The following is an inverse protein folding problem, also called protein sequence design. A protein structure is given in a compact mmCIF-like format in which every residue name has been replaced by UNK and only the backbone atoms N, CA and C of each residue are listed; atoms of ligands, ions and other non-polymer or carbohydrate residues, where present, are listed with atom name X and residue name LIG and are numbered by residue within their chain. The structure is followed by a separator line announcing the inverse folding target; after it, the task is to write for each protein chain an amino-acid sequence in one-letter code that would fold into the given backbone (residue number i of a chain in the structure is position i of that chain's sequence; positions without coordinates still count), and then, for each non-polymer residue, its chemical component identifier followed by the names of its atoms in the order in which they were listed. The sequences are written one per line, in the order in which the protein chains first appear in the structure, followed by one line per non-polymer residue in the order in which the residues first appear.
data_IF_667810229745
#
_entry.id   IF_667810229745
#
_cell.length_a   1.000
_cell.length_b   1.000
_cell.length_c   1.000
_cell.angle_alpha   90.00
_cell.angle_beta   90.00
_cell.angle_gamma   90.00
#
_symmetry.space_group_name_H-M   'P 1'
#
loop_
_entity.id
_entity.type
_entity.pdbx_description
1 polymer ?
#
# COMPACT_ATOMS: atom_id res chain seq x y z
N UNK A 1 20.23 -9.28 3.44
CA UNK A 1 19.03 -9.02 3.48
C UNK A 1 18.61 -9.70 4.76
N UNK A 2 18.30 -10.71 4.66
CA UNK A 2 18.32 -11.96 6.22
C UNK A 2 18.39 -10.63 8.05
N UNK A 3 19.63 -10.22 7.53
CA UNK A 3 20.04 -9.22 8.87
C UNK A 3 19.63 -7.74 9.15
N UNK A 4 18.53 -7.69 7.74
CA UNK A 4 17.33 -6.34 7.36
C UNK A 4 16.12 -6.63 7.98
N UNK A 5 15.83 -8.03 8.17
CA UNK A 5 14.37 -8.27 8.54
C UNK A 5 13.97 -9.32 7.32
N UNK A 6 14.30 -8.48 6.40
CA UNK A 6 13.37 -9.17 4.99
C UNK A 6 12.78 -10.89 5.45
N UNK A 7 11.51 -10.90 5.34
CA UNK A 7 11.34 -12.38 5.69
C UNK A 7 11.16 -13.07 4.50
N UNK A 8 10.70 -13.24 3.43
CA UNK A 8 10.90 -13.91 2.10
C UNK A 8 11.59 -13.19 0.73
N UNK A 9 12.63 -14.03 0.30
CA UNK A 9 12.38 -14.19 -1.26
C UNK A 9 11.50 -14.21 -2.22
N UNK A 10 10.95 -13.43 -2.72
CA UNK A 10 10.33 -14.27 -3.83
C UNK A 10 11.42 -14.25 -5.38
N UNK A 11 10.57 -14.79 -5.96
CA UNK A 11 11.34 -15.21 -6.73
C UNK A 11 10.27 -16.21 -8.47
N UNK A 12 10.88 -16.14 -9.52
CA UNK A 12 10.29 -16.82 -10.84
C UNK A 12 11.55 -18.06 -11.08
N UNK A 13 11.07 -19.39 -11.40
CA UNK A 13 11.95 -20.02 -11.10
C UNK A 13 12.49 -20.07 -12.63
N UNK A 14 13.89 -19.59 -12.84
CA UNK A 14 14.46 -19.64 -14.03
C UNK A 14 16.03 -20.13 -14.22
N UNK A 15 16.73 -20.55 -14.84
CA UNK A 15 17.61 -21.39 -15.18
C UNK A 15 19.20 -20.32 -14.13
N UNK A 16 19.16 -19.11 -14.40
CA UNK A 16 20.20 -18.26 -13.66
C UNK A 16 20.07 -18.05 -12.75
N UNK A 17 18.55 -17.86 -12.04
CA UNK A 17 18.35 -17.70 -10.50
C UNK A 17 18.43 -18.51 -9.65
N UNK A 18 18.22 -20.14 -10.33
CA UNK A 18 18.02 -21.08 -9.18
C UNK A 18 19.23 -21.15 -8.51
N UNK A 19 20.60 -20.72 -8.84
CA UNK A 19 21.72 -20.91 -7.72
C UNK A 19 21.39 -20.12 -6.31
N UNK A 20 21.15 -18.81 -6.95
CA UNK A 20 20.69 -18.06 -6.11
C UNK A 20 19.57 -18.18 -4.73
N UNK A 21 18.42 -19.04 -5.62
CA UNK A 21 17.29 -19.28 -5.06
C UNK A 21 17.76 -20.20 -3.94
N UNK A 22 18.79 -21.49 -4.36
CA UNK A 22 18.38 -22.39 -3.50
C UNK A 22 20.07 -21.99 -2.12
N UNK A 23 21.02 -20.96 -2.78
CA UNK A 23 21.75 -20.20 -1.89
C UNK A 23 20.91 -19.91 -0.34
N UNK A 24 20.04 -18.87 -1.33
CA UNK A 24 18.99 -17.99 -0.22
C UNK A 24 18.34 -19.38 0.44
N UNK A 25 17.86 -20.25 0.33
CA UNK A 25 17.36 -21.50 1.43
C UNK A 25 18.23 -21.78 2.41
N UNK A 26 19.34 -22.01 1.82
CA UNK A 26 20.47 -22.62 2.35
C UNK A 26 20.48 -21.62 3.58
N UNK A 27 20.97 -20.41 3.10
CA UNK A 27 20.90 -19.74 4.17
C UNK A 27 19.69 -19.38 5.83
N UNK A 28 18.51 -20.03 5.36
CA UNK A 28 17.49 -20.27 6.19
C UNK A 28 16.73 -18.79 5.70
N UNK A 29 16.87 -18.19 5.00
CA UNK A 29 16.09 -17.46 4.73
C UNK A 29 14.69 -18.02 3.48
N UNK A 30 13.60 -17.79 3.85
CA UNK A 30 12.12 -18.31 3.33
C UNK A 30 12.22 -17.64 1.37
N UNK A 31 12.16 -18.50 1.04
CA UNK A 31 11.84 -18.48 -0.76
C UNK A 31 10.85 -19.02 -1.28
N UNK A 32 9.62 -18.14 -1.58
CA UNK A 32 8.38 -18.14 -2.34
C UNK A 32 8.68 -17.94 -3.72
N UNK A 33 8.30 -19.05 -4.65
CA UNK A 33 8.21 -18.90 -6.30
C UNK A 33 6.75 -18.44 -6.28
N UNK A 34 6.56 -17.10 -7.28
CA UNK A 34 5.64 -16.77 -8.02
C UNK A 34 5.36 -17.61 -9.64
N UNK A 35 4.55 -17.76 -9.96
CA UNK A 35 4.12 -17.70 -11.32
C UNK A 35 4.34 -16.74 -12.25
N UNK A 36 5.04 -15.53 -12.27
CA UNK A 36 5.03 -14.04 -12.99
C UNK A 36 5.67 -13.08 -11.94
N UNK A 37 6.80 -12.76 -12.96
CA UNK A 37 7.41 -11.35 -12.51
C UNK A 37 6.61 -10.51 -12.02
N UNK A 38 5.62 -10.33 -12.25
CA UNK A 38 4.82 -8.82 -11.67
C UNK A 38 4.18 -9.38 -10.42
N UNK A 39 3.67 -10.50 -10.33
CA UNK A 39 3.23 -11.21 -9.22
C UNK A 39 4.83 -11.28 -8.10
N UNK A 40 5.25 -11.38 -8.37
CA UNK A 40 6.43 -11.70 -7.06
C UNK A 40 7.38 -10.72 -6.87
N UNK A 41 7.20 -8.94 -8.00
CA UNK A 41 7.34 -7.90 -7.51
C UNK A 41 6.58 -7.49 -6.34
N UNK A 42 5.19 -7.45 -6.80
CA UNK A 42 4.10 -6.90 -5.88
C UNK A 42 3.76 -7.76 -4.58
N UNK A 43 4.25 -9.13 -4.25
CA UNK A 43 4.54 -9.85 -3.22
C UNK A 43 5.81 -9.32 -2.64
N UNK A 44 6.71 -8.89 -3.33
CA UNK A 44 8.00 -8.30 -2.16
C UNK A 44 7.61 -6.83 -1.88
N UNK A 45 6.84 -6.17 -2.97
CA UNK A 45 6.66 -4.87 -2.22
C UNK A 45 5.68 -4.55 -1.19
N UNK A 46 4.52 -5.30 -1.29
CA UNK A 46 3.53 -5.71 -0.09
C UNK A 46 4.57 -6.23 1.11
N UNK A 47 4.91 -7.21 1.30
CA UNK A 47 5.95 -7.63 2.13
C UNK A 47 6.57 -6.42 2.95
N UNK A 48 7.18 -6.03 1.73
CA UNK A 48 8.28 -4.47 3.00
C UNK A 48 7.01 -3.62 3.46
N UNK A 49 6.22 -3.40 2.77
CA UNK A 49 5.15 -2.33 3.67
C UNK A 49 4.60 -2.65 4.45
N UNK A 50 4.62 -4.47 4.68
CA UNK A 50 3.80 -4.63 6.34
C UNK A 50 4.86 -4.94 7.20
N UNK A 51 5.89 -5.79 7.11
CA UNK A 51 7.20 -5.75 8.01
C UNK A 51 7.74 -4.42 8.70
N UNK A 52 7.49 -3.59 7.56
CA UNK A 52 8.58 -2.41 7.88
C UNK A 52 10.37 -3.15 7.93
N UNK A 53 10.47 -3.90 6.78
CA UNK A 53 12.27 -4.04 6.21
C UNK A 53 11.68 -4.23 4.84
N UNK A 54 12.89 -4.48 4.36
CA UNK A 54 13.08 -4.64 2.26
C UNK A 54 11.83 -6.07 2.31
N UNK A 55 11.39 -5.77 1.39
CA UNK A 55 11.07 -7.14 0.51
C UNK A 55 11.82 -7.38 -0.65
N UNK A 56 12.12 -8.47 -1.00
CA UNK A 56 13.07 -8.98 -1.69
C UNK A 56 12.46 -9.84 -3.10
N UNK A 57 12.83 -9.54 -4.14
CA UNK A 57 12.24 -10.41 -5.43
C UNK A 57 13.67 -11.04 -6.38
N UNK A 58 13.70 -11.83 -6.86
CA UNK A 58 14.84 -12.68 -7.74
C UNK A 58 14.25 -13.13 -8.93
N UNK A 59 14.26 -11.99 -10.22
CA UNK A 59 13.99 -12.79 -11.76
C UNK A 59 14.65 -12.83 -12.69
N UNK A 60 15.27 -13.99 -13.39
CA UNK A 60 16.09 -14.48 -14.49
C UNK A 60 15.13 -13.72 -15.60
N UNK A 61 16.14 -14.12 -16.60
CA UNK A 61 16.08 -13.91 -18.07
C UNK A 61 15.07 -14.86 -18.31
N UNK A 62 14.52 -15.22 -19.60
CA UNK A 62 13.52 -16.42 -19.95
C UNK A 62 12.20 -16.19 -19.54
N UNK A 63 11.69 -15.73 -18.22
CA UNK A 63 10.85 -16.37 -17.75
C UNK A 63 9.27 -15.42 -18.33
N UNK A 64 9.35 -15.44 -19.39
CA UNK A 64 7.88 -14.45 -19.96
C UNK A 64 8.48 -13.09 -19.80
N UNK A 65 9.56 -12.87 -19.63
CA UNK A 65 9.91 -11.56 -19.36
C UNK A 65 9.45 -10.12 -20.27
N UNK A 66 8.94 -9.66 -20.71
CA UNK A 66 8.86 -8.45 -21.60
C UNK A 66 8.50 -7.21 -20.89
N UNK A 67 10.11 -7.32 -21.04
CA UNK A 67 10.19 -5.61 -20.86
C UNK A 67 10.90 -5.32 -18.95
N UNK A 68 10.94 -4.21 -18.30
CA UNK A 68 11.17 -4.39 -16.75
C UNK A 68 9.89 -4.85 -15.82
N UNK A 69 10.26 -5.21 -14.97
CA UNK A 69 8.91 -5.37 -13.83
C UNK A 69 8.22 -4.38 -13.74
N UNK A 70 7.09 -3.91 -13.89
CA UNK A 70 6.15 -2.98 -12.71
C UNK A 70 6.50 -2.73 -11.43
N UNK A 71 7.32 -1.68 -11.39
CA UNK A 71 7.49 -1.15 -9.27
C UNK A 71 6.33 -0.54 -8.80
N UNK A 72 6.16 -1.27 -7.81
CA UNK A 72 5.05 -0.31 -7.22
C UNK A 72 5.81 0.96 -6.36
N UNK A 73 5.37 2.02 -6.66
CA UNK A 73 5.40 3.06 -6.23
C UNK A 73 5.51 3.35 -4.20
N UNK A 74 6.37 3.81 -4.00
CA UNK A 74 6.56 3.84 -2.21
C UNK A 74 6.87 3.16 -1.96
N UNK A 75 7.12 1.35 -2.05
CA UNK A 75 7.24 -0.01 -1.58
C UNK A 75 8.03 -0.12 -1.01
N UNK A 76 9.46 -0.31 -0.35
CA UNK A 76 10.78 -0.72 0.14
C UNK A 76 10.97 -1.89 -0.35
N UNK A 77 11.51 -2.54 -1.39
CA UNK A 77 11.95 -3.88 -2.08
C UNK A 77 13.15 -3.89 -2.37
N UNK A 78 14.04 -4.81 -2.41
CA UNK A 78 15.10 -4.97 -3.30
C UNK A 78 14.39 -5.83 -4.64
N UNK A 79 15.03 -5.66 -5.72
CA UNK A 79 14.64 -6.08 -7.28
C UNK A 79 15.77 -6.49 -7.48
N UNK A 80 16.47 -7.95 -7.26
CA UNK A 80 17.51 -8.48 -8.13
C UNK A 80 17.34 -9.01 -9.83
N UNK A 81 17.77 -8.38 -10.63
CA UNK A 81 18.03 -9.40 -12.25
C UNK A 81 19.29 -9.85 -12.55
N UNK A 82 19.17 -10.69 -13.29
CA UNK A 82 19.90 -11.02 -14.32
C UNK A 82 20.30 -10.48 -15.69
N UNK A 83 21.42 -10.07 -16.24
CA UNK A 83 21.73 -9.09 -17.22
C UNK A 83 20.60 -8.07 -17.49
N UNK A 84 20.87 -7.66 -16.97
CA UNK A 84 19.65 -6.17 -17.23
C UNK A 84 19.77 -5.08 -16.48
N UNK A 85 21.21 -4.53 -16.93
CA UNK A 85 22.20 -3.50 -16.89
C UNK A 85 21.06 -1.59 -16.68
N UNK A 86 20.08 -1.65 -18.20
CA UNK A 86 19.63 -0.36 -17.93
C UNK A 86 18.55 -0.46 -16.52
N UNK A 87 18.22 1.20 -16.14
CA UNK A 87 17.48 1.45 -14.95
C UNK A 87 16.11 1.10 -15.51
N UNK A 88 15.74 0.57 -14.58
CA UNK A 88 14.27 0.18 -14.30
C UNK A 88 13.33 1.07 -13.69
N UNK A 89 12.55 1.85 -14.70
CA UNK A 89 11.26 2.75 -13.95
C UNK A 89 10.76 2.30 -12.65
N UNK A 90 10.57 2.94 -11.89
CA UNK A 90 10.20 3.24 -10.79
C UNK A 90 11.11 2.33 -9.75
N UNK A 91 12.36 1.83 -9.61
CA UNK A 91 13.38 2.07 -9.29
C UNK A 91 13.83 3.46 -8.83
N UNK A 92 14.29 3.55 -7.51
CA UNK A 92 15.55 4.91 -7.28
C UNK A 92 16.84 4.82 -7.76
N UNK A 93 17.24 3.58 -7.84
CA UNK A 93 19.09 3.19 -8.33
C UNK A 93 18.58 1.97 -9.02
N UNK A 94 19.75 1.62 -10.10
CA UNK A 94 19.93 0.64 -10.58
C UNK A 94 22.04 0.03 -10.05
N UNK A 95 21.95 -0.85 -9.39
CA UNK A 95 23.24 -1.04 -8.85
C UNK A 95 23.61 -2.21 -9.42
N UNK A 96 25.17 -2.50 -10.42
CA UNK A 96 25.44 -3.09 -11.19
C UNK A 96 26.44 -4.00 -9.67
N UNK A 97 26.67 -5.54 -9.47
CA UNK A 97 26.74 -6.42 -8.41
C UNK A 97 28.04 -6.90 -9.56
N UNK A 98 29.30 -6.75 -8.64
CA UNK A 98 30.78 -7.85 -8.65
C UNK A 98 30.59 -8.45 -7.72
N UNK A 99 31.79 -9.85 -7.56
CA UNK A 99 32.06 -10.72 -6.84
C UNK A 99 32.62 -9.83 -5.29
N UNK A 100 33.15 -8.90 -5.83
CA UNK A 100 34.37 -8.30 -4.80
C UNK A 100 33.26 -7.33 -4.16
N UNK A 101 32.26 -6.89 -4.35
CA UNK A 101 31.41 -6.17 -4.15
C UNK A 101 30.24 -5.79 -3.79
N UNK A 102 29.69 -7.36 -3.76
CA UNK A 102 28.35 -8.10 -3.59
C UNK A 102 28.03 -7.96 -2.55
N UNK A 103 28.58 -7.94 -1.44
CA UNK A 103 28.21 -7.38 0.12
C UNK A 103 27.97 -6.07 0.61
N UNK A 104 28.78 -5.11 0.03
CA UNK A 104 28.27 -3.67 0.02
C UNK A 104 27.45 -3.49 -0.99
N UNK A 105 27.25 -3.81 -1.73
CA UNK A 105 26.17 -3.40 -3.00
C UNK A 105 24.68 -3.65 -2.37
N UNK A 106 24.83 -4.99 -1.93
CA UNK A 106 23.40 -5.31 -1.28
C UNK A 106 23.13 -4.79 -0.03
N UNK A 107 23.88 -4.48 1.07
CA UNK A 107 23.62 -3.53 2.13
C UNK A 107 23.45 -2.16 1.64
N UNK A 108 23.91 -1.43 0.47
CA UNK A 108 23.60 -0.38 0.14
C UNK A 108 22.54 -0.26 -0.54
N UNK A 109 21.59 -1.81 -1.42
CA UNK A 109 20.64 -1.45 -2.20
C UNK A 109 19.49 -1.36 -0.55
N UNK A 110 19.75 -2.31 0.57
CA UNK A 110 18.76 -2.38 1.46
C UNK A 110 18.85 -0.99 2.36
N UNK A 111 19.81 -0.13 2.31
CA UNK A 111 19.38 0.46 2.92
C UNK A 111 18.92 1.96 2.29
N UNK A 112 19.30 1.58 0.67
CA UNK A 112 18.34 2.91 0.21
C UNK A 112 17.14 2.47 -0.52
N UNK A 113 16.87 1.76 -0.15
CA UNK A 113 15.27 0.66 -0.34
C UNK A 113 14.43 1.28 1.18
N UNK A 114 14.90 1.30 2.25
CA UNK A 114 15.02 1.61 3.72
C UNK A 114 14.57 3.34 3.88
N UNK A 115 15.12 4.13 3.27
CA UNK A 115 16.28 5.47 3.43
C UNK A 115 14.53 6.06 2.50
N UNK A 116 14.44 7.15 3.62
CA UNK A 116 13.00 8.09 3.08
C UNK A 116 12.72 8.92 2.21
N UNK A 117 12.70 9.33 0.97
CA UNK A 117 11.27 8.48 0.78
C UNK A 117 11.50 7.09 0.23
N UNK A 118 11.18 5.89 0.59
CA UNK A 118 11.10 4.51 0.74
C UNK A 118 10.63 4.57 -0.47
N UNK A 119 11.37 3.22 -1.09
CA UNK A 119 10.81 2.86 -2.59
C UNK A 119 12.14 1.90 -3.26
N UNK A 120 11.54 1.07 -4.23
CA UNK A 120 12.53 -0.59 -4.77
C UNK A 120 13.62 0.62 -5.29
N UNK A 121 14.62 -0.46 -5.00
CA UNK A 121 16.09 -0.43 -5.32
C UNK A 121 17.07 -1.58 -6.46
N UNK A 122 16.80 -1.30 -7.58
CA UNK A 122 17.35 -2.51 -8.53
C UNK A 122 18.88 -3.01 -8.45
N UNK A 123 19.40 -4.41 -8.59
CA UNK A 123 20.45 -5.22 -8.16
C UNK A 123 20.23 -6.11 -9.47
N UNK A 124 21.42 -5.11 -10.41
CA UNK A 124 21.51 -6.58 -11.74
C UNK A 124 22.85 -6.99 -11.48
N UNK A 125 23.14 -8.90 -11.85
CA UNK A 125 23.62 -9.64 -11.50
C UNK A 125 24.05 -10.19 -12.89
N UNK A 126 24.50 -10.49 -13.12
CA UNK A 126 25.37 -11.13 -14.79
C UNK A 126 25.38 -12.83 -13.99
N UNK A 127 25.35 -13.42 -15.33
CA UNK A 127 24.94 -14.83 -14.74
C UNK A 127 26.41 -15.24 -14.48
N UNK A 128 27.52 -14.66 -15.08
CA UNK A 128 28.76 -15.39 -13.99
C UNK A 128 29.22 -14.84 -12.99
N UNK A 129 28.09 -13.44 -12.22
CA UNK A 129 28.84 -13.35 -11.15
C UNK A 129 27.42 -14.07 -10.16
N UNK A 130 26.74 -14.46 -10.45
CA UNK A 130 25.59 -15.24 -9.85
C UNK A 130 26.75 -17.07 -9.35
N UNK A 131 27.60 -17.29 -10.14
CA UNK A 131 28.44 -18.62 -9.91
C UNK A 131 29.69 -18.27 -9.22
N UNK A 132 30.21 -16.58 -9.28
CA UNK A 132 31.28 -16.67 -8.55
C UNK A 132 30.91 -16.72 -7.37
N UNK A 133 32.38 -16.66 -6.35
CA UNK A 133 32.62 -16.68 -5.57
C UNK A 133 32.68 -14.88 -4.59
N UNK A 134 31.56 -14.99 -3.14
CA UNK A 134 31.95 -13.55 -2.99
C UNK A 134 32.74 -13.50 -2.05
N UNK A 135 33.43 -12.47 -1.26
CA UNK A 135 34.03 -11.90 -0.13
C UNK A 135 32.82 -12.00 0.86
N UNK A 136 32.87 -12.83 2.29
CA UNK A 136 31.69 -12.05 3.25
C UNK A 136 32.59 -11.27 4.28
N UNK A 137 31.40 -9.97 3.78
CA UNK A 137 32.07 -8.95 4.61
C UNK A 137 31.33 -8.48 5.26
N UNK A 138 31.35 -8.03 6.47
CA UNK A 138 30.47 -7.26 7.52
C UNK A 138 30.03 -5.62 7.00
N UNK A 139 28.90 -5.34 7.10
CA UNK A 139 28.36 -4.51 6.59
C UNK A 139 27.31 -4.13 7.03
N UNK A 140 26.92 -2.45 7.30
CA UNK A 140 25.44 -1.94 7.53
C UNK A 140 24.41 -1.61 6.44
N UNK A 141 23.22 -1.97 7.15
CA UNK A 141 21.65 -2.42 6.30
C UNK A 141 21.58 -0.88 6.93
N UNK A 142 21.75 -0.75 8.15
CA UNK A 142 21.09 0.70 8.51
C UNK A 142 20.40 1.40 7.89
N UNK A 143 19.19 1.97 7.72
CA UNK A 143 19.13 3.57 6.71
C UNK A 143 19.85 4.64 6.95
N UNK A 144 20.09 5.27 6.49
CA UNK A 144 19.68 6.91 6.67
C UNK A 144 18.86 7.52 7.53
N UNK A 145 19.05 7.99 8.47
CA UNK A 145 18.31 8.78 9.32
C UNK A 145 17.89 9.75 8.39
N UNK A 146 16.30 9.98 8.24
CA UNK A 146 15.55 10.85 7.63
C UNK A 146 16.54 12.73 8.19
N UNK A 147 16.30 13.45 7.45
CA UNK A 147 16.68 14.67 7.79
C UNK A 147 15.68 15.31 9.07
N UNK A 148 15.74 15.94 10.45
CA UNK A 148 15.52 16.48 10.59
C UNK A 148 15.07 18.00 10.58
N UNK A 149 13.51 17.83 10.42
CA UNK A 149 13.17 19.19 10.17
C UNK A 149 13.82 20.58 10.57
N UNK A 150 13.81 21.84 9.29
CA UNK A 150 14.21 22.88 10.11
C UNK A 150 13.72 23.28 10.79
N UNK A 151 14.53 24.04 11.77
CA UNK A 151 13.16 24.87 13.06
C UNK A 151 12.81 26.04 12.29
N UNK A 152 13.05 27.05 11.12
CA UNK A 152 12.46 27.77 10.91
C UNK A 152 11.27 27.56 10.38
N UNK A 153 11.26 26.87 9.35
CA UNK A 153 10.46 25.67 8.50
C UNK A 153 9.39 25.48 9.36
N UNK A 154 9.34 24.71 10.60
CA UNK A 154 8.29 24.67 11.37
C UNK A 154 8.14 25.45 11.97
N UNK A 155 8.89 26.83 12.33
CA UNK A 155 8.54 27.97 13.29
C UNK A 155 7.19 28.67 12.09
N UNK A 156 7.18 28.08 10.75
CA UNK A 156 6.59 29.18 9.69
C UNK A 156 5.49 28.20 9.43
N UNK A 157 5.43 26.82 9.81
CA UNK A 157 4.29 26.24 9.82
C UNK A 157 3.44 26.33 10.94
N UNK A 158 3.95 26.53 12.05
CA UNK A 158 3.10 26.40 13.11
C UNK A 158 2.83 28.05 13.47
N UNK A 159 3.38 28.81 12.52
CA UNK A 159 2.38 30.35 12.55
C UNK A 159 1.38 29.93 11.42
N UNK A 160 1.62 29.01 10.17
CA UNK A 160 0.47 29.36 9.52
C UNK A 160 -0.81 28.15 10.32
N UNK A 161 -0.82 27.63 10.66
CA UNK A 161 -1.44 26.90 11.29
C UNK A 161 -2.62 27.79 12.78
N UNK A 162 -1.19 28.29 13.18
CA UNK A 162 -1.93 29.36 14.44
C UNK A 162 -2.40 30.88 13.97
N UNK A 163 -2.94 30.62 12.52
CA UNK A 163 -3.17 31.32 12.40
C UNK A 163 -4.56 31.36 12.10
N UNK A 164 -4.74 30.05 11.27
CA UNK A 164 -5.83 29.28 10.61
C UNK A 164 -6.96 29.23 11.14
N UNK A 165 -8.13 29.83 11.55
CA UNK A 165 -9.52 29.44 11.73
C UNK A 165 -10.17 28.17 11.38
N UNK A 166 -9.50 27.63 9.84
CA UNK A 166 -10.69 26.65 9.69
C UNK A 166 -9.35 25.66 8.82
N UNK A 167 -8.38 25.23 9.51
CA UNK A 167 -7.85 24.06 8.67
C UNK A 167 -8.03 22.75 8.29
N UNK A 168 -7.97 22.58 7.21
CA UNK A 168 -8.24 20.89 6.48
C UNK A 168 -7.22 20.58 6.71
N UNK A 169 -7.07 19.11 7.30
CA UNK A 169 -6.03 18.30 7.20
C UNK A 169 -5.67 17.09 5.75
N UNK A 170 -5.12 17.22 5.25
CA UNK A 170 -4.98 15.69 4.12
C UNK A 170 -3.59 14.77 4.32
N UNK A 171 -4.44 13.98 4.37
CA UNK A 171 -2.68 12.81 4.54
C UNK A 171 -3.06 11.95 3.89
N UNK A 172 -1.44 11.56 3.23
CA UNK A 172 -1.02 11.05 2.36
C UNK A 172 -0.42 9.64 2.60
N UNK A 173 0.17 8.94 1.67
CA UNK A 173 0.52 7.61 1.86
C UNK A 173 1.75 7.48 2.83
N UNK A 174 2.62 8.62 3.10
CA UNK A 174 3.36 8.37 4.30
C UNK A 174 3.10 8.93 5.91
N UNK A 175 1.80 8.84 5.63
CA UNK A 175 0.67 9.11 7.12
C UNK A 175 0.83 7.21 7.54
N UNK A 176 1.38 6.22 7.10
CA UNK A 176 0.65 5.08 7.08
C UNK A 176 1.62 3.94 8.16
N UNK A 177 2.93 4.92 8.38
CA UNK A 177 3.90 4.50 9.60
C UNK A 177 2.85 4.16 11.00
N UNK A 178 3.25 2.98 11.83
CA UNK A 178 2.58 3.59 13.53
C UNK A 178 2.68 4.78 13.82
N UNK A 179 3.90 5.25 13.84
CA UNK A 179 4.40 6.09 14.19
C UNK A 179 3.81 7.84 13.66
N UNK A 180 3.65 7.70 12.41
CA UNK A 180 2.83 8.62 11.80
C UNK A 180 1.86 8.87 11.77
N UNK A 181 0.87 7.64 11.62
CA UNK A 181 -1.05 7.20 12.16
C UNK A 181 -0.71 7.99 13.67
N UNK A 182 -0.18 7.88 14.81
CA UNK A 182 -0.35 8.22 16.25
C UNK A 182 -0.15 9.56 16.41
N UNK A 183 1.03 10.17 15.98
CA UNK A 183 1.10 11.68 15.67
C UNK A 183 -0.31 12.60 14.91
N UNK A 184 -0.86 11.81 13.28
CA UNK A 184 -1.34 12.31 12.48
C UNK A 184 -2.70 12.31 13.62
N UNK A 185 -3.11 11.06 14.15
CA UNK A 185 -3.91 11.20 15.72
C UNK A 185 -4.15 12.33 16.40
N UNK A 186 -3.03 12.40 16.81
CA UNK A 186 -2.91 13.70 18.10
C UNK A 186 -2.77 14.84 17.43
N UNK A 187 -2.11 15.17 16.12
CA UNK A 187 -2.74 16.17 15.89
C UNK A 187 -4.18 16.89 15.64
N UNK A 188 -4.60 15.78 14.91
CA UNK A 188 -6.68 15.82 14.27
C UNK A 188 -6.98 15.83 15.22
N UNK A 189 -7.09 15.67 16.60
CA UNK A 189 -7.46 15.54 17.88
C UNK A 189 -6.96 17.26 18.92
N UNK A 190 -5.67 17.37 18.36
CA UNK A 190 -4.95 18.61 19.46
C UNK A 190 -5.96 19.99 18.41
N UNK A 191 -5.94 19.89 17.30
CA UNK A 191 -6.47 20.97 16.32
C UNK A 191 -8.22 21.13 16.43
N UNK A 192 -9.14 19.90 16.51
CA UNK A 192 -10.08 19.30 15.94
C UNK A 192 -10.44 19.73 14.88
N UNK A 193 -9.74 19.46 13.74
CA UNK A 193 -9.78 19.52 12.28
C UNK A 193 -10.38 18.55 11.65
N UNK A 194 -11.13 18.35 10.71
CA UNK A 194 -11.33 17.59 9.54
C UNK A 194 -10.26 17.29 8.58
N UNK A 195 -10.40 15.63 8.59
CA UNK A 195 -9.27 15.12 7.92
C UNK A 195 -10.05 14.19 6.52
N UNK A 196 -9.50 14.58 5.87
CA UNK A 196 -9.12 13.73 4.64
C UNK A 196 -8.18 13.10 4.60
N UNK A 197 -8.46 11.68 3.76
CA UNK A 197 -6.93 10.61 3.31
C UNK A 197 -7.00 10.62 1.84
N UNK A 198 -5.94 10.41 1.54
CA UNK A 198 -5.93 9.93 -0.05
C UNK A 198 -6.11 8.32 0.18
N UNK A 199 -6.14 7.39 -0.73
CA UNK A 199 -6.73 6.15 -0.68
C UNK A 199 -5.31 5.52 -0.22
N UNK A 200 -4.04 5.84 -0.47
CA UNK A 200 -2.88 5.38 0.18
C UNK A 200 -2.74 5.30 2.04
N UNK A 201 -3.44 6.44 1.90
CA UNK A 201 -3.57 6.58 3.84
C UNK A 201 -4.52 6.56 4.63
N UNK A 202 -5.37 5.35 3.85
CA UNK A 202 -6.61 4.81 4.37
C UNK A 202 -6.36 3.91 5.67
N UNK A 203 -6.84 4.17 6.87
CA UNK A 203 -6.97 3.81 8.43
C UNK A 203 -5.61 4.72 8.81
N UNK A 204 -4.87 5.28 8.33
CA UNK A 204 -3.53 6.29 8.63
C UNK A 204 -4.23 7.04 10.46
N UNK A 205 -6.15 7.34 9.66
CA UNK A 205 -6.77 7.65 10.74
C UNK A 205 -8.48 6.46 11.11
N UNK A 206 -8.50 6.01 12.47
CA UNK A 206 -9.49 4.92 11.69
C UNK A 206 -11.20 5.84 11.01
N UNK A 207 -11.38 4.93 10.15
CA UNK A 207 -12.53 5.47 9.28
C UNK A 207 -13.61 5.76 10.36
N UNK A 208 -13.99 4.95 11.44
CA UNK A 208 -15.08 5.43 12.53
C UNK A 208 -14.81 7.03 13.43
N UNK A 209 -13.56 7.35 13.09
CA UNK A 209 -13.06 8.62 14.40
C UNK A 209 -13.96 9.49 13.88
N UNK A 210 -14.38 10.68 14.92
CA UNK A 210 -15.23 11.77 13.93
C UNK A 210 -15.26 13.05 13.33
N UNK A 211 -13.63 13.10 12.79
CA UNK A 211 -12.98 14.10 12.33
C UNK A 211 -12.41 13.40 11.10
N UNK A 212 -12.23 11.77 10.79
CA UNK A 212 -12.32 11.27 9.63
C UNK A 212 -13.28 11.53 8.64
N UNK A 213 -13.41 12.48 7.51
CA UNK A 213 -14.59 12.87 6.99
C UNK A 213 -14.51 12.31 5.39
N UNK A 214 -13.86 11.35 4.92
CA UNK A 214 -13.43 10.17 3.98
C UNK A 214 -12.30 10.18 3.35
N UNK A 215 -12.56 9.55 2.22
CA UNK A 215 -11.18 9.05 0.87
C UNK A 215 -11.48 10.43 -0.01
N UNK A 216 -10.12 10.58 -0.44
CA UNK A 216 -10.46 12.37 -1.62
C UNK A 216 -11.03 11.47 -2.55
N UNK A 217 -11.52 12.20 -3.61
CA UNK A 217 -11.77 11.63 -4.57
C UNK A 217 -12.75 10.46 -4.84
N UNK A 218 -13.50 9.87 -3.58
CA UNK A 218 -14.81 9.24 -3.50
C UNK A 218 -15.70 9.60 -2.70
N UNK A 219 -15.86 10.46 -1.70
CA UNK A 219 -16.68 11.34 -1.25
C UNK A 219 -17.12 12.68 -1.72
N UNK A 220 -18.17 13.11 -1.82
CA UNK A 220 -18.77 14.37 -2.51
C UNK A 220 -18.25 15.39 -1.88
N UNK A 221 -18.07 15.12 -0.65
CA UNK A 221 -17.87 16.56 0.37
C UNK A 221 -16.58 17.10 0.00
N UNK A 222 -15.89 17.13 -0.65
CA UNK A 222 -14.57 17.83 -0.47
C UNK A 222 -14.57 18.97 -0.66
N UNK A 223 -15.39 19.94 -1.93
CA UNK A 223 -15.56 20.62 -2.32
C UNK A 223 -16.13 21.87 -1.48
N UNK A 224 -16.90 21.72 -0.78
CA UNK A 224 -17.55 21.94 0.54
C UNK A 224 -16.92 22.15 1.83
N UNK A 225 -15.86 21.15 1.82
CA UNK A 225 -14.32 21.23 2.79
C UNK A 225 -13.93 22.47 2.45
N UNK A 226 -13.63 22.08 1.14
CA UNK A 226 -12.91 23.14 0.71
C UNK A 226 -12.92 24.66 0.65
N UNK A 227 -14.32 24.70 0.40
CA UNK A 227 -14.60 25.99 0.30
C UNK A 227 -14.46 26.91 1.50
N UNK A 228 -14.63 26.37 2.66
CA UNK A 228 -14.98 26.77 4.12
C UNK A 228 -13.35 27.19 4.70
N UNK A 229 -12.59 25.96 4.24
CA UNK A 229 -11.09 26.26 4.92
C UNK A 229 -10.10 27.23 4.39
N UNK A 230 -9.74 28.16 5.19
CA UNK A 230 -8.73 28.59 4.99
C UNK A 230 -7.50 28.72 4.83
N UNK A 231 -6.84 27.05 5.38
CA UNK A 231 -5.71 26.67 5.26
C UNK A 231 -6.00 24.94 4.60
N UNK A 232 -5.05 24.39 3.93
CA UNK A 232 -5.31 22.97 3.60
C UNK A 232 -3.46 22.41 4.02
N UNK A 233 -3.54 21.55 5.32
CA UNK A 233 -2.26 20.81 5.41
C UNK A 233 -2.55 19.86 5.14
N UNK A 234 -1.16 19.84 3.96
CA UNK A 234 -1.28 17.94 3.24
C UNK A 234 -0.19 17.84 4.13
N UNK A 235 -0.16 16.46 4.61
CA UNK A 235 0.92 15.35 5.53
C UNK A 235 1.20 14.27 4.70
N UNK A 236 2.41 14.36 4.46
CA UNK A 236 3.02 12.45 3.90
C UNK A 236 2.39 12.17 2.73
N UNK A 237 2.13 13.00 2.05
CA UNK A 237 2.00 13.32 0.71
C UNK A 237 2.72 12.62 -0.08
N UNK A 238 2.95 11.26 -1.07
CA UNK A 238 3.47 10.73 -2.03
C UNK A 238 3.92 11.45 -2.91
N UNK A 239 5.15 11.54 -4.28
CA UNK A 239 5.45 11.73 -5.22
C UNK A 239 4.03 11.54 -6.68
N UNK A 240 3.44 10.07 -6.78
CA UNK A 240 2.79 9.27 -7.41
C UNK A 240 0.72 9.44 -6.62
N UNK A 241 0.91 10.53 -5.47
CA UNK A 241 -0.26 10.71 -5.10
C UNK A 241 -0.56 12.54 -5.83
N UNK A 242 -0.78 12.42 -7.25
CA UNK A 242 -1.70 13.59 -7.94
C UNK A 242 -2.84 13.77 -8.06
N UNK A 243 -2.66 15.36 -7.62
CA UNK A 243 -4.41 15.84 -6.75
C UNK A 243 -4.66 16.92 -7.86
N UNK A 244 -6.11 16.95 -8.37
CA UNK A 244 -6.66 17.72 -9.20
C UNK A 244 -6.19 19.49 -9.06
N UNK A 245 -5.81 20.31 -9.81
CA UNK A 245 -5.14 21.71 -9.36
C UNK A 245 -6.06 22.32 -8.86
N UNK A 246 -7.49 22.36 -9.31
CA UNK A 246 -8.97 22.77 -8.68
C UNK A 246 -8.72 22.54 -6.94
N UNK A 247 -8.44 21.64 -6.51
CA UNK A 247 -8.05 20.80 -5.36
C UNK A 247 -7.10 22.17 -4.81
N UNK A 248 -5.92 22.72 -4.88
CA UNK A 248 -5.15 23.81 -4.51
C UNK A 248 -5.74 24.96 -4.76
N UNK A 249 -6.63 25.26 -5.44
CA UNK A 249 -6.67 26.52 -6.33
C UNK A 249 -7.40 27.69 -5.15
N UNK A 250 -6.56 28.68 -5.15
CA UNK A 250 -7.04 30.03 -4.11
C UNK A 250 -7.27 29.87 -2.32
N UNK A 251 -6.28 29.15 -2.18
CA UNK A 251 -6.05 28.77 -0.70
C UNK A 251 -4.39 28.84 -0.13
N UNK A 252 -3.98 28.95 0.82
CA UNK A 252 -2.90 28.91 1.52
C UNK A 252 -2.37 27.37 1.49
N UNK A 253 -1.93 26.82 1.40
CA UNK A 253 -1.60 25.10 1.61
C UNK A 253 -0.26 25.11 2.24
N UNK A 254 0.18 24.06 3.14
CA UNK A 254 1.31 23.76 3.21
C UNK A 254 1.51 22.18 3.54
N UNK A 255 2.65 21.82 3.36
CA UNK A 255 3.28 20.70 2.98
C UNK A 255 4.14 20.16 4.22
N UNK A 256 3.78 18.65 4.88
CA UNK A 256 4.37 17.86 6.12
C UNK A 256 5.03 16.72 5.16
N UNK A 257 6.25 16.45 4.79
CA UNK A 257 6.62 15.21 4.53
C UNK A 257 8.00 14.90 4.11
N UNK A 258 8.94 13.26 3.74
CA UNK A 258 9.57 13.35 3.41
C UNK A 258 10.21 13.15 2.11
N UNK A 259 10.03 14.09 1.56
CA UNK A 259 10.19 14.43 -0.06
C UNK A 259 9.51 14.98 -0.46
N UNK A 260 9.57 15.51 -1.84
CA UNK A 260 9.68 16.61 -2.94
C UNK A 260 7.46 16.29 -2.29
N UNK A 261 7.12 17.60 -2.55
CA UNK A 261 5.78 17.57 -2.85
C UNK A 261 5.25 16.62 -4.23
N UNK A 262 3.86 16.39 -4.40
CA UNK A 262 3.51 15.81 -5.68
C UNK A 262 3.95 17.12 -7.15
N UNK A 263 4.49 16.72 -8.23
CA UNK A 263 4.67 17.48 -8.96
C UNK A 263 3.47 18.49 -9.28
N UNK A 264 3.46 19.66 -9.96
CA UNK A 264 2.37 21.02 -10.01
C UNK A 264 2.53 21.82 -9.33
N UNK A 265 2.14 21.95 -7.59
CA UNK A 265 1.74 22.50 -6.73
C UNK A 265 3.07 23.09 -6.03
N UNK A 266 2.81 24.37 -5.82
CA UNK A 266 3.51 25.21 -5.26
C UNK A 266 2.91 25.94 -3.42
N UNK A 267 3.42 25.12 -2.80
CA UNK A 267 3.17 25.14 -1.26
C UNK A 267 3.68 26.35 -0.79
N UNK A 268 3.09 26.92 -0.20
CA UNK A 268 3.50 28.48 0.79
C UNK A 268 4.32 28.13 1.82
N UNK A 269 4.29 27.02 2.35
CA UNK A 269 5.32 26.66 2.97
C UNK A 269 5.62 25.08 3.07
N UNK A 270 7.23 24.63 3.22
CA UNK A 270 7.23 23.06 3.24
C UNK A 270 7.80 22.77 4.64
N UNK A 271 8.07 21.82 5.16
CA UNK A 271 8.40 21.14 6.23
C UNK A 271 8.70 19.73 5.97
N UNK A 272 10.37 19.57 5.63
CA UNK A 272 10.51 18.38 4.94
C UNK A 272 11.55 17.54 6.18
N UNK A 273 10.92 16.62 5.83
CA UNK A 273 11.18 15.34 7.35
C UNK A 273 10.25 14.28 7.50
N UNK A 274 10.35 12.86 8.10
CA UNK A 274 9.07 12.07 8.29
C UNK A 274 7.85 12.77 9.40
N UNK A 275 7.16 12.27 8.87
CA UNK A 275 5.47 12.85 9.17
C UNK A 275 5.72 12.78 10.52
N UNK A 276 5.99 11.56 11.68
CA UNK A 276 5.84 11.90 12.87
C UNK A 276 6.58 12.81 13.61
N UNK A 277 8.04 12.70 13.83
CA UNK A 277 9.01 14.02 14.22
C UNK A 277 8.09 15.35 13.67
N UNK A 278 8.21 15.74 12.50
CA UNK A 278 7.24 16.64 11.95
C UNK A 278 6.41 16.93 12.99
N UNK A 279 5.69 16.60 13.15
CA UNK A 279 4.16 16.85 14.07
C UNK A 279 4.42 16.81 15.35
N UNK A 280 5.76 15.87 15.82
CA UNK A 280 5.74 15.94 17.33
C UNK A 280 6.52 17.57 17.72
N UNK A 281 7.23 17.92 16.97
CA UNK A 281 7.54 19.20 17.08
C UNK A 281 6.92 20.00 16.48
N UNK A 282 5.77 20.06 16.00
CA UNK A 282 4.85 21.05 15.93
C UNK A 282 3.86 20.79 17.12
N UNK A 283 3.94 19.99 17.89
CA UNK A 283 2.98 19.88 18.68
C UNK A 283 3.28 20.60 20.26
N UNK A 284 4.68 21.06 20.45
CA UNK A 284 5.41 22.18 20.96
C UNK A 284 5.17 23.28 20.94
N UNK A 285 4.82 23.74 19.78
CA UNK A 285 4.59 24.96 19.01
C UNK A 285 3.28 25.14 19.09
N UNK A 286 2.41 24.36 19.10
CA UNK A 286 0.72 24.40 19.16
C UNK A 286 0.16 24.58 20.08
N UNK A 287 0.79 24.70 21.17
CA UNK A 287 0.28 24.40 22.46
C UNK A 287 -0.86 25.48 23.33
N UNK A 288 -0.98 26.49 22.97
CA UNK A 288 -1.48 27.64 22.54
C UNK A 288 -2.34 28.31 21.59
N UNK A 289 -2.64 27.51 20.75
CA UNK A 289 -3.46 27.53 19.70
C UNK A 289 -4.87 27.47 20.00
N UNK A 290 -5.95 28.41 19.38
CA UNK A 290 -7.23 28.35 19.99
C UNK A 290 -7.97 27.11 18.97
N UNK A 291 -8.80 26.27 19.60
CA UNK A 291 -9.70 25.38 18.49
C UNK A 291 -9.90 25.61 17.08
N UNK A 292 -9.98 25.13 16.30
CA UNK A 292 -10.45 25.41 15.15
C UNK A 292 -11.86 25.35 14.77
N UNK A 293 -12.31 26.52 14.31
CA UNK A 293 -13.49 27.00 14.10
C UNK A 293 -14.54 26.45 13.20
N UNK A 294 -14.38 24.85 13.23
CA UNK A 294 -15.16 23.98 12.88
C UNK A 294 -16.58 23.98 13.31
N UNK A 295 -17.63 23.67 12.80
CA UNK A 295 -18.83 23.33 13.55
C UNK A 295 -19.33 21.94 13.52
N UNK A 296 -18.70 21.17 14.71
CA UNK A 296 -18.91 19.69 14.96
C UNK A 296 -20.11 18.97 14.30
N UNK A 297 -21.16 19.46 14.56
CA UNK A 297 -22.46 18.89 13.85
C UNK A 297 -22.40 18.93 12.55
N UNK A 298 -22.01 19.97 11.56
CA UNK A 298 -22.27 19.95 10.36
C UNK A 298 -20.77 19.29 9.52
N UNK A 299 -19.61 19.16 10.32
CA UNK A 299 -18.96 17.91 10.72
C UNK A 299 -19.56 16.45 10.04
N UNK A 300 -20.46 16.26 11.52
CA UNK A 300 -21.11 15.08 11.36
C UNK A 300 -21.80 14.78 10.15
N UNK A 301 -22.87 15.77 10.15
CA UNK A 301 -23.85 15.82 8.81
C UNK A 301 -22.94 15.57 7.63
N UNK A 302 -21.89 16.43 7.17
CA UNK A 302 -21.25 15.76 5.75
C UNK A 302 -20.88 14.78 6.13
N UNK A 303 -20.05 14.10 7.22
CA UNK A 303 -19.45 12.90 6.76
C UNK A 303 -20.56 11.76 6.69
N UNK A 304 -21.96 11.83 7.23
CA UNK A 304 -23.15 10.87 6.96
C UNK A 304 -23.53 11.44 5.69
N UNK A 305 -23.32 12.66 4.99
CA UNK A 305 -23.69 12.96 3.56
C UNK A 305 -22.73 12.20 2.66
N UNK A 306 -21.36 12.39 2.41
CA UNK A 306 -20.00 11.57 2.19
C UNK A 306 -20.89 10.03 2.13
N UNK A 307 -21.02 9.45 3.52
CA UNK A 307 -20.86 7.76 3.14
C UNK A 307 -22.10 7.32 2.50
N UNK A 308 -23.24 8.43 2.87
CA UNK A 308 -24.70 7.74 1.87
C UNK A 308 -24.40 7.97 0.55
N UNK A 309 -23.62 9.02 -0.28
CA UNK A 309 -23.63 9.03 -1.68
C UNK A 309 -22.56 8.77 -2.35
N UNK A 310 -21.38 8.04 -1.05
CA UNK A 310 -19.67 7.18 -2.04
C UNK A 310 -20.15 5.85 -2.17
N UNK A 311 -21.10 5.40 -0.78
CA UNK A 311 -21.58 3.60 -0.71
C UNK A 311 -22.54 3.77 -2.00
N UNK A 312 -22.46 3.87 -2.92
CA UNK A 312 -23.65 3.36 -3.98
C UNK A 312 -24.65 2.33 -3.16
N UNK A 313 -25.81 2.70 -3.92
CA UNK A 313 -26.99 1.60 -3.29
C UNK A 313 -26.54 0.26 -3.80
N UNK A 314 -25.78 0.32 -4.50
CA UNK A 314 -25.24 -1.09 -5.18
C UNK A 314 -25.12 -2.60 -4.63
N UNK A 315 -25.35 -4.09 -5.13
CA UNK A 315 -25.05 -4.35 -4.73
C UNK A 315 -23.97 -5.09 -3.87
N UNK A 316 -22.64 -4.58 -4.76
CA UNK A 316 -21.31 -5.02 -4.63
C UNK A 316 -20.72 -3.74 -3.27
N UNK A 317 -21.44 -2.69 -2.95
CA UNK A 317 -21.19 -1.93 -2.07
C UNK A 317 -21.91 -2.37 -0.47
N UNK A 318 -23.16 -3.40 -0.56
CA UNK A 318 -23.36 -4.15 0.32
C UNK A 318 -23.10 -5.24 0.82
N UNK A 319 -22.31 -6.20 0.02
CA UNK A 319 -21.56 -6.99 -0.28
C UNK A 319 -20.25 -6.68 0.44
N UNK A 320 -19.36 -5.86 -0.02
CA UNK A 320 -18.08 -5.49 0.45
C UNK A 320 -18.59 -4.95 2.24
N UNK A 321 -19.64 -4.07 2.42
CA UNK A 321 -19.71 -4.21 4.28
C UNK A 321 -20.23 -5.24 4.62
N UNK A 322 -21.31 -6.37 4.20
CA UNK A 322 -21.08 -7.27 4.68
C UNK A 322 -19.51 -8.04 5.24
N UNK A 323 -18.80 -8.37 4.18
CA UNK A 323 -17.43 -8.76 4.21
C UNK A 323 -16.80 -8.07 5.39
N UNK A 324 -17.04 -7.08 5.78
CA UNK A 324 -15.94 -5.82 6.86
C UNK A 324 -16.35 -6.49 7.68
N UNK A 325 -18.15 -6.19 7.93
CA UNK A 325 -18.66 -6.59 9.62
C UNK A 325 -18.61 -8.08 9.71
N UNK A 326 -18.72 -8.78 9.02
CA UNK A 326 -18.17 -10.32 8.96
C UNK A 326 -16.78 -10.88 9.61
N UNK A 327 -15.91 -9.84 9.14
CA UNK A 327 -14.23 -10.06 9.53
C UNK A 327 -13.74 -9.08 11.00
N UNK A 328 -12.80 -9.58 11.86
CA UNK A 328 -12.48 -9.02 12.49
C UNK A 328 -11.87 -8.36 12.37
N UNK A 329 -11.28 -6.70 13.56
CA UNK A 329 -10.30 -5.99 13.67
C UNK A 329 -9.24 -6.90 13.11
N UNK A 330 -7.95 -5.64 12.57
CA UNK A 330 -6.93 -6.11 11.84
C UNK A 330 -6.98 -7.01 10.48
N UNK A 331 -8.06 -7.21 10.31
CA UNK A 331 -7.89 -8.17 8.85
C UNK A 331 -8.16 -7.25 7.60
N UNK A 332 -6.78 -8.15 6.59
CA UNK A 332 -6.32 -7.30 5.64
C UNK A 332 -7.65 -6.70 4.20
N UNK A 333 -7.60 -6.34 3.33
CA UNK A 333 -7.94 -6.15 2.03
C UNK A 333 -7.34 -6.14 1.75
N UNK A 334 -7.18 -6.81 0.27
CA UNK A 334 -6.50 -6.02 -0.68
C UNK A 334 -7.43 -6.08 -1.94
N UNK A 335 -7.15 -4.94 -3.14
CA UNK A 335 -8.45 -4.34 -3.88
C UNK A 335 -7.52 -4.28 -5.29
N UNK A 336 -7.75 -4.69 -6.13
CA UNK A 336 -7.57 -4.63 -7.72
C UNK A 336 -8.18 -2.83 -8.12
N UNK A 337 -7.12 -2.27 -8.81
CA UNK A 337 -7.53 -0.94 -8.86
C UNK A 337 -8.14 -0.82 -10.55
N UNK A 338 -9.90 -1.18 -10.59
CA UNK A 338 -10.55 -1.13 -11.44
C UNK A 338 -12.13 -0.43 -11.02
N UNK A 339 -13.15 -1.11 -11.70
CA UNK A 339 -14.53 -0.39 -11.51
C UNK A 339 -14.68 -0.41 -10.18
N UNK A 340 -14.47 -1.66 -9.35
CA UNK A 340 -15.19 -1.50 -7.82
C UNK A 340 -14.06 -0.84 -6.96
N UNK A 341 -13.26 -0.79 -7.73
CA UNK A 341 -12.33 -0.06 -6.37
C UNK A 341 -12.21 1.00 -5.32
N UNK A 342 -12.95 1.81 -5.81
CA UNK A 342 -13.70 3.29 -5.10
C UNK A 342 -14.60 2.47 -4.57
N UNK A 343 -15.45 1.60 -5.00
CA UNK A 343 -16.72 1.13 -3.95
C UNK A 343 -16.06 0.40 -2.86
N UNK A 344 -14.75 -0.76 -3.54
CA UNK A 344 -14.57 -1.26 -2.36
C UNK A 344 -14.27 -0.44 -0.96
N UNK A 345 -13.33 0.76 -1.26
CA UNK A 345 -12.60 1.29 -0.72
C UNK A 345 -13.48 2.35 -0.18
N UNK A 346 -14.89 2.92 -0.42
CA UNK A 346 -15.72 3.46 0.36
C UNK A 346 -16.92 2.67 1.11
N UNK A 347 -16.40 1.38 1.24
CA UNK A 347 -17.70 0.32 1.79
C UNK A 347 -16.89 -0.93 2.61
N UNK A 348 -15.20 -0.31 2.68
CA UNK A 348 -14.80 -0.99 3.74
C UNK A 348 -13.81 -0.10 4.86
N UNK A 349 -14.48 -0.27 5.93
CA UNK A 349 -13.57 0.18 6.89
C UNK A 349 -12.34 -0.25 7.51
N UNK A 350 -11.36 0.80 7.38
CA UNK A 350 -10.00 0.41 8.00
C UNK A 350 -10.36 0.99 9.81
N UNK A 351 -9.46 0.28 10.90
CA UNK A 351 -9.52 0.80 11.86
C UNK A 351 -7.75 0.94 12.38
N UNK A 352 -7.15 0.44 11.53
CA UNK A 352 -5.56 0.88 11.47
C UNK A 352 -4.81 0.84 10.10
N UNK A 353 -3.34 1.57 10.27
CA UNK A 353 -2.71 1.44 8.98
C UNK A 353 -2.91 0.41 8.55
N UNK A 354 -2.48 -0.17 7.02
CA UNK A 354 -2.00 -1.38 6.20
C UNK A 354 -3.28 -2.47 6.51
N UNK A 355 -4.64 -2.05 6.77
CA UNK A 355 -5.03 -2.70 6.75
C UNK A 355 -6.19 -2.92 5.73
N UNK A 356 -6.08 -1.81 4.51
CA UNK A 356 -6.78 -1.32 3.62
C UNK A 356 -5.12 -1.55 2.22
N UNK A 357 -5.09 -1.81 1.76
CA UNK A 357 -4.36 -2.52 0.43
C UNK A 357 -4.57 -2.36 -1.27
N UNK A 358 -4.81 -1.23 -1.65
CA UNK A 358 -5.22 -0.97 -3.04
C UNK A 358 -3.67 -0.86 -3.98
N UNK A 359 -4.18 -1.66 -4.97
CA UNK A 359 -3.20 -0.93 -6.10
C UNK A 359 -2.68 0.77 -6.38
N UNK A 360 -1.63 1.09 -5.80
CA UNK A 360 -1.26 1.79 -5.81
C UNK A 360 -0.56 2.65 -7.30
N UNK A 361 -0.91 3.54 -8.29
CA UNK A 361 -0.19 3.64 -9.04
C UNK A 361 0.25 2.30 -10.03
N UNK A 362 -0.19 1.20 -10.16
CA UNK A 362 0.20 -0.30 -10.32
C UNK A 362 -0.97 -0.23 -12.07
N UNK A 363 -0.72 -0.44 -12.89
CA UNK A 363 -0.99 -1.08 -13.73
C UNK A 363 -1.05 -2.40 -14.31
N UNK A 364 -0.52 -3.27 -12.92
CA UNK A 364 -0.40 -4.71 -12.55
C UNK A 364 -1.83 -5.25 -12.33
N UNK A 365 -2.04 -6.07 -13.99
CA UNK A 365 -3.13 -6.86 -12.89
C UNK A 365 -3.31 -7.70 -12.29
N UNK A 366 -4.22 -8.13 -11.22
CA UNK A 366 -4.58 -9.39 -10.48
C UNK A 366 -3.70 -9.12 -9.09
N UNK A 367 -3.64 -7.75 -8.86
CA UNK A 367 -2.58 -7.41 -7.89
C UNK A 367 -3.23 -7.71 -6.51
N UNK A 368 -4.43 -7.94 -5.97
CA UNK A 368 -5.28 -8.37 -5.26
C UNK A 368 -5.02 -9.51 -4.77
N UNK A 369 -5.01 -10.48 -5.83
CA UNK A 369 -4.49 -12.01 -5.13
C UNK A 369 -3.06 -11.97 -4.80
N UNK A 370 -2.07 -11.60 -5.53
CA UNK A 370 -1.26 -11.42 -5.07
C UNK A 370 -0.07 -11.20 -4.56
N UNK A 371 -1.24 -9.37 -3.57
CA UNK A 371 -1.15 -8.94 -2.65
C UNK A 371 -1.37 -9.38 -1.25
N UNK A 372 -2.95 -10.17 -1.67
CA UNK A 372 -3.04 -11.04 -0.77
C UNK A 372 -2.28 -12.29 -0.22
N UNK A 373 -2.01 -12.80 -0.63
CA UNK A 373 -0.61 -14.06 -0.83
C UNK A 373 0.22 -13.40 -0.28
N UNK A 374 0.71 -12.44 -0.09
CA UNK A 374 2.02 -11.72 0.41
C UNK A 374 2.12 -11.56 2.02
N UNK A 375 0.38 -11.07 1.48
CA UNK A 375 -0.26 -10.57 3.29
C UNK A 375 -0.48 -11.53 4.04
N UNK A 376 -1.00 -12.98 3.71
CA UNK A 376 -0.69 -14.13 4.36
C UNK A 376 0.16 -14.48 4.75
N UNK A 377 1.97 -14.51 3.94
CA UNK A 377 2.76 -14.90 4.04
C UNK A 377 3.27 -14.11 5.47
N UNK A 378 3.35 -13.11 5.52
CA UNK A 378 3.60 -12.32 6.53
C UNK A 378 3.26 -11.45 7.74
N UNK A 379 1.97 -11.66 7.68
CA UNK A 379 0.84 -11.87 8.92
C UNK A 379 -0.29 -13.35 9.15
N UNK A 380 0.35 -14.51 9.16
CA UNK A 380 -0.79 -15.75 9.30
C UNK A 380 -1.78 -15.47 10.18
N UNK A 381 -1.66 -14.59 10.84
CA UNK A 381 -2.57 -14.73 12.09
C UNK A 381 -3.61 -13.46 11.73
N UNK A 382 -3.87 -12.85 10.81
CA UNK A 382 -4.76 -11.47 10.57
C UNK A 382 -5.76 -12.85 8.98
N UNK A 383 -6.83 -12.54 9.07
CA UNK A 383 -7.62 -12.87 8.02
C UNK A 383 -7.18 -11.77 6.86
N UNK A 384 -7.53 -12.51 5.88
CA UNK A 384 -7.33 -11.60 4.18
C UNK A 384 -7.90 -11.84 3.48
N UNK A 385 -8.57 -10.62 2.88
CA UNK A 385 -9.60 -10.67 1.74
C UNK A 385 -9.27 -10.06 0.72
N UNK A 386 -9.22 -10.98 -0.67
CA UNK A 386 -8.97 -10.15 -2.17
C UNK A 386 -10.26 -9.84 -2.66
N UNK A 387 -10.20 -8.29 -2.70
CA UNK A 387 -11.47 -8.21 -3.53
C UNK A 387 -10.77 -7.19 -5.01
N UNK A 388 -11.87 -8.59 -6.25
CA UNK A 388 -11.00 -8.27 -6.97
C UNK A 388 -12.59 -8.29 -8.67
N UNK A 389 -12.14 -8.27 -9.83
CA UNK A 389 -12.97 -8.40 -10.96
C UNK A 389 -12.39 -9.94 -11.51
N UNK A 390 -13.63 -10.19 -12.22
CA UNK A 390 -13.21 -11.93 -12.73
C UNK A 390 -12.26 -11.68 -13.91
N UNK A 391 -12.07 -10.37 -14.73
CA UNK A 391 -10.87 -10.01 -15.93
C UNK A 391 -9.82 -9.87 -15.00
N UNK A 392 -9.47 -9.46 -13.91
CA UNK A 392 -8.39 -9.25 -13.37
C UNK A 392 -7.37 -10.45 -12.76
N UNK A 393 -8.54 -11.10 -11.97
CA UNK A 393 -8.14 -12.69 -11.32
C UNK A 393 -7.96 -13.54 -12.67
N UNK A 394 -8.75 -13.56 -13.78
CA UNK A 394 -8.26 -14.04 -15.29
C UNK A 394 -6.93 -13.38 -15.54
N UNK A 395 -5.99 -12.76 -15.63
CA UNK A 395 -5.18 -12.34 -15.84
C UNK A 395 -4.08 -12.23 -14.87
N UNK A 396 -4.37 -12.84 -13.46
CA UNK A 396 -3.51 -13.12 -12.34
C UNK A 396 -4.14 -14.52 -12.20
N UNK A 397 -4.57 -15.47 -13.20
CA UNK A 397 -5.07 -16.72 -13.05
C UNK A 397 -4.30 -17.96 -12.34
N UNK A 398 -2.69 -17.68 -13.22
CA UNK A 398 -1.33 -18.49 -12.89
C UNK A 398 -0.76 -18.47 -10.80
N UNK A 399 -1.26 -17.19 -10.54
CA UNK A 399 -1.28 -17.05 -9.12
C UNK A 399 -2.19 -17.68 -7.99
N UNK A 400 -3.37 -18.46 -8.64
CA UNK A 400 -4.30 -19.49 -7.91
C UNK A 400 -3.71 -20.56 -7.71
N UNK A 401 -2.56 -21.20 -8.78
CA UNK A 401 -1.91 -22.59 -8.18
C UNK A 401 -0.90 -22.08 -7.25
N UNK A 402 -0.34 -20.81 -7.13
CA UNK A 402 0.75 -20.37 -6.34
C UNK A 402 -0.34 -19.86 -4.89
N UNK A 403 -1.32 -19.88 -4.78
CA UNK A 403 -2.05 -19.32 -3.26
C UNK A 403 -2.24 -21.10 -2.62
N UNK A 404 -2.91 -21.74 -3.98
CA UNK A 404 -3.05 -23.14 -3.52
C UNK A 404 -1.89 -23.91 -3.02
N UNK A 405 -0.76 -24.09 -3.83
CA UNK A 405 0.50 -24.71 -3.31
C UNK A 405 0.71 -24.68 -1.88
N UNK A 406 0.80 -23.08 -1.83
CA UNK A 406 1.07 -22.52 -0.47
C UNK A 406 0.37 -22.72 0.95
N UNK A 407 -1.27 -23.39 0.27
CA UNK A 407 -2.03 -23.26 1.54
C UNK A 407 -2.61 -21.88 1.55
N UNK A 408 -2.47 -21.27 1.25
CA UNK A 408 -2.92 -19.74 1.35
C UNK A 408 -4.50 -19.81 1.96
N UNK A 409 -4.59 -19.39 3.20
CA UNK A 409 -5.94 -19.40 3.73
C UNK A 409 -5.88 -17.50 3.24
N UNK A 410 -7.22 -17.44 2.22
CA UNK A 410 -7.75 -16.04 1.24
C UNK A 410 -8.95 -16.63 1.04
N UNK A 411 -9.76 -15.42 1.43
CA UNK A 411 -10.84 -15.13 0.80
C UNK A 411 -11.12 -14.17 -0.29
N UNK A 412 -11.18 -15.01 -1.62
CA UNK A 412 -11.47 -13.70 -2.83
C UNK A 412 -12.76 -14.01 -2.91
N UNK A 413 -13.04 -12.67 -3.49
CA UNK A 413 -14.34 -12.08 -3.72
C UNK A 413 -14.24 -11.02 -4.91
N UNK A 414 -14.65 -12.30 -6.17
CA UNK A 414 -14.29 -11.50 -7.64
C UNK A 414 -16.06 -11.28 -7.87
N UNK A 415 -15.83 -9.73 -8.20
CA UNK A 415 -17.46 -9.27 -8.78
C UNK A 415 -17.40 -9.94 -10.48
N UNK A 416 -17.99 -10.43 -10.21
CA UNK A 416 -18.48 -11.24 -11.78
C UNK A 416 -18.76 -10.40 -12.96
N UNK A 417 -18.43 -10.24 -13.86
CA UNK A 417 -18.31 -10.18 -15.05
C UNK A 417 -18.73 -11.45 -15.95
N UNK A 418 -19.17 -11.78 -16.93
CA UNK A 418 -20.02 -12.91 -17.63
C UNK A 418 -19.07 -13.35 -18.50
N UNK A 419 -18.46 -12.92 -19.12
CA UNK A 419 -17.12 -13.73 -19.89
C UNK A 419 -16.44 -14.30 -19.04
N UNK A 420 -15.90 -13.81 -18.13
CA UNK A 420 -14.42 -14.50 -17.56
C UNK A 420 -14.32 -15.28 -16.19
N UNK A 421 -16.16 -15.38 -15.45
CA UNK A 421 -16.14 -16.42 -14.84
C UNK A 421 -16.06 -17.48 -14.68
N UNK A 422 -16.84 -18.49 -15.44
CA UNK A 422 -16.75 -19.47 -16.52
C UNK A 422 -15.03 -20.12 -15.94
N UNK A 423 -14.58 -19.34 -16.47
CA UNK A 423 -12.92 -19.44 -16.66
C UNK A 423 -12.25 -19.66 -15.58
N UNK A 424 -12.07 -18.55 -14.81
CA UNK A 424 -11.85 -18.45 -13.52
C UNK A 424 -12.30 -19.36 -12.48
N UNK A 425 -13.72 -19.71 -12.66
CA UNK A 425 -14.64 -20.71 -11.55
C UNK A 425 -13.36 -21.78 -11.96
N UNK A 426 -13.52 -22.58 -13.22
CA UNK A 426 -12.91 -23.71 -13.63
C UNK A 426 -11.70 -23.91 -13.09
N UNK A 427 -10.58 -22.68 -13.54
CA UNK A 427 -9.59 -22.70 -13.30
C UNK A 427 -9.02 -22.81 -11.23
N UNK A 428 -9.88 -21.99 -10.74
CA UNK A 428 -9.61 -22.43 -9.20
C UNK A 428 -10.21 -23.26 -8.53
N UNK A 429 -11.54 -24.05 -9.32
CA UNK A 429 -11.69 -25.44 -8.75
C UNK A 429 -10.40 -26.42 -8.87
N UNK A 430 -9.92 -26.22 -10.26
CA UNK A 430 -8.88 -27.35 -10.77
C UNK A 430 -7.91 -27.57 -9.77
N UNK A 431 -7.27 -26.10 -8.97
CA UNK A 431 -6.14 -25.93 -8.29
C UNK A 431 -6.24 -26.24 -6.85
N UNK A 432 -7.85 -26.46 -6.65
CA UNK A 432 -8.51 -26.75 -4.86
C UNK A 432 -9.05 -25.70 -3.85
N UNK A 433 -9.38 -24.67 -5.13
CA UNK A 433 -10.16 -23.38 -4.12
C UNK A 433 -11.43 -24.00 -4.28
N UNK A 434 -12.24 -23.52 -3.07
CA UNK A 434 -13.50 -23.87 -2.77
C UNK A 434 -14.39 -22.77 -3.41
N UNK A 435 -14.96 -23.40 -4.61
CA UNK A 435 -15.91 -22.10 -4.86
C UNK A 435 -17.14 -21.87 -5.06
N UNK A 436 -17.52 -20.76 -5.02
CA UNK A 436 -19.09 -20.65 -4.57
C UNK A 436 -19.83 -19.36 -5.24
N UNK A 437 -20.88 -19.11 -5.47
CA UNK A 437 -21.55 -18.26 -6.47
C UNK A 437 -22.51 -17.42 -5.40
N UNK A 438 -22.88 -16.20 -5.37
CA UNK A 438 -23.18 -15.56 -4.56
C UNK A 438 -24.08 -14.14 -5.33
N UNK A 439 -25.15 -14.05 -5.73
CA UNK A 439 -26.42 -13.24 -6.01
C UNK A 439 -27.29 -12.48 -5.49
N UNK A 440 -26.61 -12.78 -4.03
CA UNK A 440 -27.88 -12.24 -3.10
C UNK A 440 -26.66 -11.70 -1.91
N UNK A 441 -27.30 -10.60 -1.24
CA UNK A 441 -26.70 -10.79 0.53
C UNK A 441 -26.80 -11.49 1.18
N UNK A 442 -28.10 -12.28 1.04
CA UNK A 442 -28.31 -14.02 1.95
C UNK A 442 -27.35 -15.27 1.94
N UNK A 443 -27.24 -15.50 0.48
CA UNK A 443 -26.17 -16.14 -0.06
C UNK A 443 -25.32 -15.51 0.12
N UNK A 444 -24.16 -14.08 -0.19
CA UNK A 444 -23.03 -13.94 0.07
C UNK A 444 -22.40 -14.14 1.88
N UNK A 445 -23.09 -13.56 2.55
CA UNK A 445 -23.33 -13.84 4.30
C UNK A 445 -22.83 -14.94 4.30
N UNK A 446 -23.47 -16.44 4.20
CA UNK A 446 -23.79 -17.68 4.17
C UNK A 446 -22.40 -18.25 3.54
N UNK A 447 -21.84 -18.11 2.22
CA UNK A 447 -20.57 -18.40 2.12
C UNK A 447 -19.42 -17.69 2.16
N UNK A 448 -19.44 -16.46 2.56
CA UNK A 448 -18.37 -15.66 3.27
C UNK A 448 -18.10 -16.44 4.47
N UNK A 449 -19.11 -16.43 5.78
CA UNK A 449 -18.38 -17.12 6.67
C UNK A 449 -17.84 -18.68 6.42
N UNK A 450 -18.51 -19.38 6.07
CA UNK A 450 -17.88 -19.98 5.60
C UNK A 450 -16.32 -20.65 4.89
N UNK A 451 -16.12 -19.46 4.08
CA UNK A 451 -14.68 -18.90 3.59
C UNK A 451 -14.02 -18.63 4.76
N UNK A 452 -14.36 -17.72 5.54
CA UNK A 452 -13.98 -17.23 6.77
C UNK A 452 -13.31 -18.50 7.24
N UNK A 453 -13.83 -19.63 7.53
CA UNK A 453 -13.53 -20.54 8.25
C UNK A 453 -12.79 -21.83 7.95
N UNK A 454 -12.82 -21.79 6.41
CA UNK A 454 -11.63 -22.72 5.40
C UNK A 454 -10.41 -22.86 5.94
N UNK A 455 -9.77 -23.76 5.79
CA UNK A 455 -8.36 -23.67 6.19
C UNK A 455 -7.44 -23.52 4.58
N UNK A 456 -7.94 -23.08 3.34
CA UNK A 456 -7.67 -23.10 2.42
C UNK A 456 -7.87 -22.12 1.57
N UNK A 457 -7.87 -21.34 0.72
CA UNK A 457 -8.38 -20.42 -0.44
C UNK A 457 -9.77 -20.67 -1.06
N UNK A 458 -10.78 -19.99 -0.86
CA UNK A 458 -12.07 -19.52 -1.42
C UNK A 458 -11.96 -18.92 -2.17
N UNK A 459 -12.98 -18.96 -3.36
CA UNK A 459 -13.45 -18.07 -4.44
C UNK A 459 -15.14 -17.98 -4.34
N UNK A 460 -15.32 -16.78 -4.12
CA UNK A 460 -16.77 -16.54 -4.38
C UNK A 460 -17.14 -15.46 -5.26
N UNK A 461 -17.87 -15.28 -6.10
CA UNK A 461 -18.31 -15.13 -7.48
C UNK A 461 -19.17 -14.05 -6.97
N UNK A 462 -19.29 -12.93 -6.99
CA UNK A 462 -20.52 -11.84 -6.29
C UNK A 462 -20.85 -11.25 -7.56
N UNK A 463 -22.81 -11.70 -7.91
CA UNK A 463 -22.98 -11.28 -9.31
C UNK A 463 -24.04 -10.02 -8.82
N UNK A 464 -23.42 -9.06 -8.88
CA UNK A 464 -23.95 -8.32 -8.55
C UNK A 464 -24.64 -7.38 -10.06
#
# INVERSE_FOLDING_TARGET
MKRAGTPHLFGVATSPMNGLLEATRASGLAVTLASSATAACVMAAVTGDLVDAPGAVAIGEGAGFVGPPRVPDGAPFVLITSSHPAPIPGCKQTLAVEPESAAHRIAHAVRLAMTEPRGAVHLDISAPVLEAAALPVATSCRPDPAPYPAAAALDAAARAISDAARPLLLAGFHCRSDDAATWLRALVEALPAPLLVTVGAKGALPDPHPLMLGELGVTSIEERLLTRADLVVALGLAAFETLPESFWAARPSLFLGPATPPDGHAFGTRVLGAVGPIVEELAGRLRDKPRADWDVAELDRLRREGASRSVGAGLDARLVRLAREATPAGTIATVDARAHAACVSAAWHATAPREFLPSHGLTARGFALSAGIAAWLVRPERHVVCFTDTSELAAAASELDTAARLRARLAVVAFAGDADAPIVTRQAASVGFTVSDADSETAFARVFARALATPSASLILARC
#
